data_IF_381538103581
#
_entry.id   IF_381538103581
#
_cell.length_a   1.000
_cell.length_b   1.000
_cell.length_c   1.000
_cell.angle_alpha   90.00
_cell.angle_beta   90.00
_cell.angle_gamma   90.00
#
_symmetry.space_group_name_H-M   'P 1'
#
loop_
_entity.id
_entity.type
_entity.pdbx_description
1 polymer ?
#
# COMPACT_ATOMS: atom_id res chain seq x y z
N UNK A 1 -8.50 -18.38 -9.51
CA UNK A 1 -7.59 -17.42 -8.62
C UNK A 1 -6.14 -17.41 -9.19
N UNK A 2 -6.03 -16.85 -10.26
CA UNK A 2 -4.48 -16.66 -11.08
C UNK A 2 -3.56 -16.26 -10.04
N UNK A 3 -3.67 -15.38 -8.64
CA UNK A 3 -2.60 -15.24 -7.98
C UNK A 3 -2.31 -16.27 -7.08
N UNK A 4 -2.72 -17.02 -6.63
CA UNK A 4 -2.81 -18.25 -5.56
C UNK A 4 -1.34 -19.20 -6.58
N UNK A 5 -2.05 -19.47 -8.01
CA UNK A 5 -1.25 -19.96 -8.62
C UNK A 5 -0.20 -19.26 -9.41
N UNK A 6 0.12 -18.03 -9.46
CA UNK A 6 1.46 -17.89 -9.72
C UNK A 6 2.02 -17.32 -8.38
N UNK A 7 1.74 -17.45 -7.10
CA UNK A 7 2.43 -18.18 -6.12
C UNK A 7 3.09 -19.16 -5.97
N UNK A 8 2.34 -20.36 -6.06
CA UNK A 8 2.75 -21.81 -6.57
C UNK A 8 3.89 -21.66 -7.12
N UNK A 9 3.76 -21.01 -8.73
CA UNK A 9 4.74 -21.22 -9.77
C UNK A 9 6.27 -20.90 -9.25
N UNK A 10 5.81 -19.50 -8.50
CA UNK A 10 7.10 -18.55 -7.85
C UNK A 10 7.96 -19.53 -6.73
N UNK A 11 7.17 -20.24 -5.95
CA UNK A 11 7.57 -21.36 -5.14
C UNK A 11 8.26 -22.68 -5.74
N UNK A 12 7.42 -23.10 -7.01
CA UNK A 12 8.64 -23.76 -7.18
C UNK A 12 9.62 -23.50 -8.36
N UNK A 13 9.83 -22.10 -8.34
CA UNK A 13 11.41 -21.75 -9.14
C UNK A 13 12.12 -22.09 -8.12
N UNK A 14 11.94 -21.24 -6.98
CA UNK A 14 12.89 -21.57 -5.53
C UNK A 14 12.84 -22.77 -5.57
N UNK A 15 11.95 -23.66 -5.38
CA UNK A 15 12.34 -25.14 -5.06
C UNK A 15 13.43 -25.49 -5.82
N UNK A 16 13.10 -26.01 -6.84
CA UNK A 16 13.72 -26.21 -8.10
C UNK A 16 15.25 -25.48 -8.37
N UNK A 17 15.15 -24.55 -8.07
CA UNK A 17 16.76 -23.67 -7.78
C UNK A 17 17.79 -24.43 -7.19
N UNK A 18 16.83 -24.40 -5.62
CA UNK A 18 17.66 -24.53 -4.72
C UNK A 18 18.09 -26.54 -4.67
N UNK A 19 17.55 -27.31 -5.36
CA UNK A 19 17.58 -28.73 -5.54
C UNK A 19 16.54 -29.43 -4.70
N UNK A 20 15.54 -28.56 -3.60
CA UNK A 20 14.84 -28.99 -3.26
C UNK A 20 13.81 -29.81 -4.09
N UNK A 21 13.34 -29.95 -4.93
CA UNK A 21 12.55 -30.35 -5.41
C UNK A 21 13.08 -30.80 -7.36
N UNK A 22 12.78 -32.07 -7.24
CA UNK A 22 13.18 -32.49 -8.70
C UNK A 22 12.57 -31.73 -9.80
N UNK A 23 13.79 -31.06 -10.67
CA UNK A 23 13.66 -30.49 -12.17
C UNK A 23 12.52 -30.48 -12.49
N UNK A 24 12.59 -32.33 -13.52
CA UNK A 24 11.41 -32.45 -14.52
C UNK A 24 10.22 -32.68 -13.78
N UNK A 25 9.78 -32.66 -12.46
CA UNK A 25 8.57 -33.06 -11.89
C UNK A 25 7.80 -31.82 -12.15
N UNK A 26 6.49 -31.90 -11.97
CA UNK A 26 5.55 -31.13 -12.03
C UNK A 26 5.29 -30.71 -10.65
N UNK A 27 4.66 -29.07 -10.03
CA UNK A 27 4.38 -28.66 -8.51
C UNK A 27 3.11 -28.14 -8.59
N UNK A 28 2.14 -28.30 -9.56
CA UNK A 28 0.87 -27.92 -9.54
C UNK A 28 0.17 -28.31 -8.53
N UNK A 29 0.27 -29.35 -8.07
CA UNK A 29 -0.71 -30.24 -7.33
C UNK A 29 -0.17 -30.94 -5.71
N UNK A 30 -0.70 -30.63 -4.63
CA UNK A 30 -0.24 -31.39 -3.32
C UNK A 30 0.95 -32.85 -3.57
N UNK A 31 0.24 -33.52 -4.07
CA UNK A 31 0.79 -34.81 -4.50
C UNK A 31 2.26 -34.80 -4.81
N UNK A 32 2.45 -33.44 -5.98
CA UNK A 32 3.37 -33.57 -6.59
C UNK A 32 4.36 -32.86 -5.71
N UNK A 33 4.01 -31.77 -4.68
CA UNK A 33 4.39 -31.13 -3.76
C UNK A 33 5.34 -32.02 -2.76
N UNK A 34 4.76 -33.19 -2.74
CA UNK A 34 5.56 -34.15 -1.61
C UNK A 34 6.59 -34.69 -2.22
N UNK A 35 7.05 -34.42 -3.63
CA UNK A 35 8.51 -35.09 -3.93
C UNK A 35 9.34 -34.36 -3.47
N UNK A 36 9.03 -32.79 -2.98
CA UNK A 36 10.07 -32.24 -2.43
C UNK A 36 10.90 -32.47 -1.07
N UNK A 37 11.91 -32.17 -0.80
CA UNK A 37 12.76 -33.13 0.60
C UNK A 37 12.66 -31.82 1.75
N UNK A 38 12.25 -30.51 1.15
CA UNK A 38 11.72 -29.46 2.12
C UNK A 38 9.89 -29.18 1.81
N UNK A 39 9.64 -29.21 3.59
CA UNK A 39 8.45 -28.69 3.82
C UNK A 39 7.76 -27.43 2.21
N UNK A 40 7.01 -27.94 1.26
CA UNK A 40 6.52 -26.40 0.82
C UNK A 40 5.27 -25.90 1.95
N UNK A 41 5.39 -24.65 1.97
CA UNK A 41 4.89 -23.49 2.59
C UNK A 41 3.49 -23.63 1.93
N UNK A 42 2.72 -23.21 2.92
CA UNK A 42 1.67 -22.86 2.71
C UNK A 42 1.45 -21.48 2.19
N UNK A 43 0.04 -21.49 1.24
CA UNK A 43 -0.03 -19.86 0.65
C UNK A 43 -0.94 -19.33 1.57
N UNK A 44 -0.61 -18.44 2.29
CA UNK A 44 -2.02 -17.74 3.41
C UNK A 44 -2.16 -16.19 2.11
N UNK A 45 -3.32 -15.97 1.49
CA UNK A 45 -3.68 -15.16 0.41
C UNK A 45 -4.80 -14.15 1.24
N UNK A 46 -5.05 -14.31 2.80
CA UNK A 46 -5.97 -13.53 3.54
C UNK A 46 -5.69 -12.15 4.14
N UNK A 47 -3.84 -11.94 4.35
CA UNK A 47 -3.41 -11.51 4.71
C UNK A 47 -3.11 -9.95 3.41
N UNK A 48 -3.66 -8.81 3.79
CA UNK A 48 -3.03 -7.47 2.95
C UNK A 48 -2.48 -6.43 3.73
N UNK A 49 -1.78 -5.80 2.78
CA UNK A 49 -0.76 -4.64 3.23
C UNK A 49 -1.11 -3.59 4.46
N UNK A 50 -2.40 -4.02 4.39
CA UNK A 50 -3.03 -2.69 5.24
C UNK A 50 -2.91 -3.82 7.17
N UNK A 51 -3.51 -5.00 7.02
CA UNK A 51 -3.53 -5.27 8.13
C UNK A 51 -2.31 -5.86 8.37
N UNK A 52 -1.19 -6.55 7.56
CA UNK A 52 0.50 -6.74 7.76
C UNK A 52 1.21 -5.61 8.86
N UNK A 53 0.47 -4.29 8.01
CA UNK A 53 1.06 -3.28 9.00
C UNK A 53 0.55 -2.47 10.10
N UNK A 54 -0.69 -2.78 10.28
CA UNK A 54 -1.31 -2.62 11.48
C UNK A 54 -0.95 -3.84 12.65
N UNK A 55 -0.69 -4.82 12.10
CA UNK A 55 -0.13 -5.96 13.34
C UNK A 55 1.19 -5.98 13.32
N UNK A 56 1.89 -5.43 12.55
CA UNK A 56 3.17 -4.72 13.15
C UNK A 56 3.14 -3.50 14.36
N UNK A 57 2.32 -2.46 13.98
CA UNK A 57 2.71 -1.81 14.89
C UNK A 57 1.59 -1.96 16.35
N UNK A 58 0.55 -3.05 16.17
CA UNK A 58 -0.12 -3.64 17.34
C UNK A 58 0.88 -4.65 18.30
N UNK A 59 1.61 -5.31 17.64
CA UNK A 59 2.96 -5.96 18.19
C UNK A 59 3.77 -5.11 19.20
N UNK A 60 4.26 -3.91 18.11
CA UNK A 60 5.26 -3.01 18.85
C UNK A 60 5.01 -1.94 19.84
N UNK A 61 3.72 -1.33 20.08
CA UNK A 61 2.97 -0.97 20.89
C UNK A 61 2.84 -1.76 21.92
N UNK A 62 2.02 -2.64 22.30
CA UNK A 62 1.69 -4.10 23.16
C UNK A 62 3.29 -4.12 23.82
N UNK A 63 4.08 -4.78 23.05
CA UNK A 63 5.23 -5.85 23.76
C UNK A 63 6.58 -4.56 23.68
N UNK A 64 6.93 -4.05 23.14
CA UNK A 64 7.37 -2.89 23.19
C UNK A 64 7.72 -1.55 23.95
N UNK A 65 6.44 -1.05 23.58
CA UNK A 65 6.49 0.13 24.33
C UNK A 65 5.46 0.01 25.78
N UNK A 66 4.38 -1.09 25.50
CA UNK A 66 4.17 -1.50 27.24
C UNK A 66 4.60 -2.13 28.19
N UNK A 67 5.39 -2.72 27.55
CA UNK A 67 5.97 -4.11 27.95
C UNK A 67 5.28 -5.20 28.12
N UNK A 68 4.13 -5.81 27.12
CA UNK A 68 2.87 -6.51 27.40
C UNK A 68 1.72 -6.12 28.28
N UNK A 69 1.92 -5.20 28.57
CA UNK A 69 0.61 -4.79 29.14
C UNK A 69 -0.32 -3.55 28.40
N UNK A 70 -0.44 -4.72 27.55
CA UNK A 70 -2.09 -4.80 26.45
C UNK A 70 -2.84 -3.92 26.74
N UNK A 71 -3.76 -4.53 27.94
CA UNK A 71 -5.11 -3.50 28.93
C UNK A 71 -4.45 -1.87 28.91
N UNK A 72 -3.39 -1.73 29.52
CA UNK A 72 -2.65 0.09 29.62
C UNK A 72 -2.79 0.54 28.40
N UNK A 73 -1.98 -0.06 27.09
CA UNK A 73 -1.94 0.36 25.94
C UNK A 73 -3.65 0.66 25.49
N UNK A 74 -4.42 -0.33 25.18
CA UNK A 74 -5.61 0.15 24.57
C UNK A 74 -6.04 1.59 25.58
N UNK A 75 -6.34 1.25 26.86
CA UNK A 75 -6.77 2.18 27.19
C UNK A 75 -6.32 3.67 26.82
N UNK A 76 -5.24 3.73 26.77
CA UNK A 76 -4.48 4.98 26.55
C UNK A 76 -4.58 5.61 25.75
N UNK A 77 -5.07 5.33 24.18
CA UNK A 77 -5.19 5.48 23.20
C UNK A 77 -6.65 5.72 22.85
N UNK A 78 -7.10 4.35 23.77
CA UNK A 78 -9.00 4.81 23.78
C UNK A 78 -9.49 6.04 23.57
N UNK A 79 -10.46 6.44 22.35
CA UNK A 79 -11.12 8.23 22.30
C UNK A 79 -11.77 8.18 23.27
N UNK A 80 -11.98 8.78 24.20
CA UNK A 80 -13.08 9.73 25.37
C UNK A 80 -14.61 9.68 24.93
N UNK A 81 -14.16 10.25 23.80
CA UNK A 81 -15.62 10.90 22.79
C UNK A 81 -16.52 9.28 22.32
N UNK A 82 -15.69 8.72 22.40
CA UNK A 82 -16.83 7.47 21.75
C UNK A 82 -17.41 6.12 23.19
N UNK A 83 -18.72 6.35 22.78
CA UNK A 83 -19.19 5.20 24.09
C UNK A 83 -18.62 4.08 23.65
N UNK A 84 -18.25 2.98 24.34
CA UNK A 84 -18.47 1.36 24.22
C UNK A 84 -19.29 0.63 23.71
N UNK A 85 -19.27 -0.02 23.00
CA UNK A 85 -20.24 -1.16 22.37
C UNK A 85 -21.00 -2.01 23.73
N UNK A 86 -22.41 -1.90 23.59
CA UNK A 86 -23.04 -2.92 24.86
C UNK A 86 -22.23 -4.10 25.40
N UNK A 87 -22.31 -4.11 26.58
CA UNK A 87 -21.12 -5.23 26.70
C UNK A 87 -19.86 -5.17 26.91
N UNK A 88 -19.04 -3.91 26.27
CA UNK A 88 -17.50 -4.09 26.38
C UNK A 88 -17.45 -2.90 27.46
N UNK A 89 -16.22 -3.24 27.89
CA UNK A 89 -15.84 -1.79 29.15
C UNK A 89 -15.02 -0.96 28.25
N UNK A 90 -15.28 0.18 28.56
CA UNK A 90 -14.23 1.33 28.07
C UNK A 90 -12.69 0.75 28.32
N UNK A 91 -11.94 1.39 27.26
CA UNK A 91 -10.61 1.31 27.38
C UNK A 91 -10.04 -0.24 26.84
N UNK A 92 -11.12 -1.16 26.52
CA UNK A 92 -11.03 -2.42 26.08
C UNK A 92 -10.89 -2.81 24.16
N UNK A 93 -11.19 -1.54 23.51
CA UNK A 93 -11.15 -1.67 21.99
C UNK A 93 -10.58 -0.55 21.18
N UNK A 94 -9.87 -0.75 19.99
CA UNK A 94 -9.72 0.60 19.38
C UNK A 94 -10.11 0.30 17.98
N UNK A 95 -10.13 1.48 16.86
CA UNK A 95 -10.93 1.29 15.75
C UNK A 95 -9.59 2.12 14.96
N UNK A 96 -9.11 1.36 14.12
CA UNK A 96 -7.65 1.59 13.80
C UNK A 96 -7.78 1.89 12.46
N UNK A 97 -7.90 2.82 11.35
CA UNK A 97 -7.26 2.86 10.01
C UNK A 97 -5.77 3.03 9.77
N UNK A 98 -5.06 2.15 9.05
CA UNK A 98 -4.48 2.65 7.81
C UNK A 98 -4.71 2.57 6.31
N UNK A 99 -3.84 4.24 6.20
CA UNK A 99 -3.98 4.65 4.79
C UNK A 99 -2.76 4.56 3.97
N UNK A 100 -2.48 3.65 3.45
CA UNK A 100 -1.56 3.49 2.43
C UNK A 100 -1.59 4.24 1.20
N UNK A 101 -0.80 5.31 0.81
CA UNK A 101 -0.57 6.07 -0.50
C UNK A 101 0.34 5.61 -1.34
N UNK A 102 0.33 4.83 -2.29
CA UNK A 102 1.11 4.43 -3.62
C UNK A 102 1.21 5.54 -4.73
N UNK A 103 1.79 5.13 -5.31
CA UNK A 103 2.13 5.58 -6.31
C UNK A 103 0.37 5.91 -7.37
N UNK A 104 -0.04 5.24 -7.66
CA UNK A 104 -1.36 5.20 -8.67
C UNK A 104 -2.37 5.17 -7.64
N UNK A 105 -2.70 4.60 -6.44
CA UNK A 105 -3.47 4.28 -5.57
C UNK A 105 -3.66 4.72 -3.95
N UNK A 106 -4.59 4.99 -3.70
CA UNK A 106 -4.49 4.68 -1.84
C UNK A 106 -5.45 3.84 -1.41
N UNK A 107 -5.11 3.03 -0.51
CA UNK A 107 -5.70 2.21 -0.23
C UNK A 107 -5.86 2.22 1.35
N UNK A 108 -7.03 2.07 1.67
CA UNK A 108 -7.78 2.45 2.77
C UNK A 108 -8.06 0.76 3.54
N UNK A 109 -7.99 0.36 5.23
CA UNK A 109 -8.61 -0.61 6.08
C UNK A 109 -8.56 0.15 7.13
N UNK A 110 -10.13 -0.11 7.84
CA UNK A 110 -10.45 0.61 9.29
C UNK A 110 -10.52 -1.20 9.97
N UNK A 111 -10.10 -1.47 10.60
CA UNK A 111 -9.46 -2.65 11.77
C UNK A 111 -10.57 -2.36 13.15
N UNK A 112 -11.54 -2.45 13.64
CA UNK A 112 -11.63 -2.95 15.67
C UNK A 112 -11.29 -3.89 15.70
N UNK A 113 -10.12 -3.58 16.58
CA UNK A 113 -9.87 -4.61 17.73
C UNK A 113 -10.16 -4.50 19.04
N UNK A 114 -10.33 -5.82 19.66
CA UNK A 114 -11.01 -5.87 20.98
C UNK A 114 -10.67 -7.08 21.65
N UNK A 115 -10.07 -6.39 23.12
CA UNK A 115 -9.57 -7.50 23.85
C UNK A 115 -10.60 -7.73 24.43
N UNK A 116 -10.23 -9.44 24.58
CA UNK A 116 -11.08 -11.08 25.14
C UNK A 116 -11.11 -10.33 27.16
N UNK A 117 -12.28 -11.55 27.54
CA UNK A 117 -12.35 -11.25 28.95
C UNK A 117 -10.92 -11.96 30.19
N UNK A 118 -9.76 -11.85 28.98
CA UNK A 118 -8.41 -12.20 29.68
C UNK A 118 -8.20 -11.23 30.43
N UNK A 119 -7.00 -11.85 31.72
CA UNK A 119 -6.26 -10.62 32.56
C UNK A 119 -5.17 -10.62 32.35
N UNK A 120 -4.13 -9.20 32.85
CA UNK A 120 -2.81 -9.38 32.90
C UNK A 120 -2.33 -9.78 31.39
N UNK A 121 -1.29 -10.68 30.94
CA UNK A 121 -0.29 -11.29 30.14
C UNK A 121 -1.14 -11.44 29.07
N UNK A 122 -2.35 -12.49 29.39
CA UNK A 122 -3.06 -13.43 29.09
C UNK A 122 -4.08 -12.71 28.04
N UNK A 123 -4.12 -11.45 27.92
CA UNK A 123 -5.11 -11.09 26.67
C UNK A 123 -4.85 -11.29 25.39
N UNK A 124 -6.09 -11.63 24.94
CA UNK A 124 -5.99 -11.72 23.26
C UNK A 124 -6.90 -10.45 22.70
N UNK A 125 -5.95 -10.16 21.59
CA UNK A 125 -6.46 -9.24 20.64
C UNK A 125 -7.45 -9.60 19.52
N UNK A 126 -8.23 -9.27 19.44
CA UNK A 126 -9.50 -10.32 18.51
C UNK A 126 -9.81 -8.91 17.41
N UNK A 127 -8.86 -9.15 16.20
CA UNK A 127 -9.69 -8.18 15.12
C UNK A 127 -10.70 -8.22 14.02
N UNK A 128 -11.89 -7.60 13.85
CA UNK A 128 -12.87 -7.49 13.02
C UNK A 128 -12.62 -6.30 12.10
N UNK A 129 -12.18 -6.61 10.72
CA UNK A 129 -12.22 -5.73 9.53
C UNK A 129 -13.73 -5.05 9.11
N UNK A 130 -13.67 -3.88 9.42
CA UNK A 130 -15.37 -3.36 9.55
C UNK A 130 -15.25 -2.39 7.79
N UNK A 131 -13.96 -2.09 6.89
CA UNK A 131 -14.16 -1.25 5.92
C UNK A 131 -12.49 -1.77 5.30
N UNK A 132 -12.85 -1.95 3.91
CA UNK A 132 -11.44 -1.90 2.71
C UNK A 132 -11.76 -1.74 1.87
N UNK A 133 -11.06 -0.43 1.23
CA UNK A 133 -11.77 -0.11 -0.07
C UNK A 133 -9.82 0.79 -0.86
N UNK A 134 -10.02 0.77 -2.16
CA UNK A 134 -8.94 1.35 -2.58
C UNK A 134 -9.37 2.51 -3.86
N UNK A 135 -8.47 3.66 -3.31
CA UNK A 135 -9.09 4.80 -4.33
C UNK A 135 -8.23 5.44 -5.35
N UNK A 136 -8.40 5.15 -6.70
CA UNK A 136 -7.87 6.05 -7.87
C UNK A 136 -7.31 7.31 -7.30
N UNK A 137 -6.67 7.60 -6.56
CA UNK A 137 -6.11 9.23 -5.93
C UNK A 137 -5.19 8.83 -5.23
N UNK A 138 -3.91 9.17 -5.65
CA UNK A 138 -2.55 9.07 -4.91
C UNK A 138 -1.68 9.63 -4.94
N UNK A 139 -0.45 9.85 -5.09
CA UNK A 139 1.15 10.00 -5.16
C UNK A 139 0.88 10.66 -6.90
N UNK A 140 0.95 10.22 -7.41
CA UNK A 140 0.26 10.78 -9.36
C UNK A 140 -0.10 11.51 -9.46
N UNK A 141 -1.79 11.87 -8.61
CA UNK A 141 -2.24 12.99 -8.60
C UNK A 141 -1.64 14.13 -8.40
N UNK A 142 -0.66 13.81 -6.53
CA UNK A 142 0.04 14.86 -5.63
C UNK A 142 1.15 15.18 -7.07
N UNK A 143 2.12 14.55 -7.55
CA UNK A 143 2.64 15.14 -8.68
C UNK A 143 2.23 16.02 -9.72
N UNK A 144 1.04 15.25 -10.32
CA UNK A 144 0.19 15.78 -11.47
C UNK A 144 0.11 17.26 -10.77
N UNK A 145 -0.55 17.67 -9.69
CA UNK A 145 -0.51 19.47 -9.06
C UNK A 145 0.27 19.82 -8.48
N UNK A 146 1.70 19.24 -8.49
CA UNK A 146 3.15 20.40 -8.13
C UNK A 146 3.15 20.48 -9.52
N UNK A 147 3.57 19.72 -10.31
CA UNK A 147 3.35 20.19 -12.19
C UNK A 147 3.29 21.31 -12.65
N UNK A 148 1.56 21.24 -12.68
CA UNK A 148 1.23 22.22 -12.87
C UNK A 148 0.91 23.45 -12.10
N UNK A 149 0.98 23.27 -10.95
CA UNK A 149 1.02 24.59 -9.81
C UNK A 149 2.22 25.21 -9.84
N UNK A 150 3.18 24.46 -9.88
CA UNK A 150 4.42 25.21 -9.73
C UNK A 150 5.18 25.22 -10.86
N UNK A 151 5.82 23.92 -11.42
CA UNK A 151 6.77 23.69 -13.03
C UNK A 151 6.49 24.46 -13.54
N UNK A 152 5.07 24.00 -14.11
CA UNK A 152 4.41 24.62 -15.72
C UNK A 152 4.71 26.33 -15.38
N UNK A 153 3.92 27.17 -14.45
CA UNK A 153 4.46 28.53 -14.05
C UNK A 153 5.58 29.38 -14.30
N UNK A 154 6.01 28.15 -12.89
CA UNK A 154 7.98 28.94 -13.56
C UNK A 154 8.40 28.60 -14.71
N UNK A 155 8.17 27.41 -15.38
CA UNK A 155 8.66 27.39 -16.91
C UNK A 155 8.48 28.84 -17.81
N UNK A 156 6.81 29.05 -17.84
CA UNK A 156 6.75 29.87 -18.15
C UNK A 156 7.01 31.09 -18.09
N UNK A 157 7.20 31.40 -16.79
CA UNK A 157 7.98 32.68 -16.42
C UNK A 157 9.14 32.91 -17.06
N UNK A 158 9.94 31.91 -16.77
CA UNK A 158 11.64 31.99 -17.08
C UNK A 158 11.44 31.97 -19.06
N UNK A 159 10.65 31.47 -19.61
CA UNK A 159 10.92 31.36 -21.32
C UNK A 159 10.20 33.12 -21.00
N UNK A 160 9.00 33.74 -20.75
CA UNK A 160 9.16 35.48 -20.85
C UNK A 160 10.65 36.19 -21.00
N UNK A 161 11.23 35.75 -19.63
CA UNK A 161 12.40 36.22 -19.06
C UNK A 161 13.16 35.93 -19.97
N UNK A 162 13.07 34.81 -20.82
CA UNK A 162 14.23 34.59 -21.76
C UNK A 162 14.08 35.46 -22.91
N UNK A 163 12.84 35.96 -23.48
CA UNK A 163 12.64 36.42 -24.44
C UNK A 163 11.25 36.17 -25.66
N UNK A 164 11.04 34.96 -24.83
CA UNK A 164 9.91 34.29 -25.81
C UNK A 164 8.46 35.43 -26.26
N UNK A 165 8.28 35.75 -27.21
CA UNK A 165 7.43 36.63 -27.18
C UNK A 165 5.95 36.04 -26.95
N UNK A 166 5.72 34.87 -26.92
CA UNK A 166 4.28 34.07 -26.69
C UNK A 166 4.23 32.49 -26.33
N UNK A 167 5.30 33.07 -24.85
CA UNK A 167 5.35 31.70 -23.90
C UNK A 167 3.96 31.32 -23.94
N UNK A 168 2.92 32.14 -23.19
CA UNK A 168 1.48 31.48 -23.07
C UNK A 168 1.18 30.06 -24.07
N UNK A 169 0.77 30.72 -25.62
CA UNK A 169 0.83 30.28 -26.92
C UNK A 169 2.13 29.04 -26.53
N UNK A 170 2.74 29.07 -26.57
CA UNK A 170 3.90 27.89 -26.42
C UNK A 170 3.76 27.12 -25.40
N UNK A 171 3.13 26.84 -24.32
CA UNK A 171 2.95 26.26 -23.20
C UNK A 171 1.62 25.81 -23.52
N UNK A 172 0.93 25.85 -24.01
CA UNK A 172 -0.11 25.53 -24.32
C UNK A 172 0.07 24.80 -25.53
N UNK A 173 0.53 25.03 -26.10
CA UNK A 173 1.34 23.78 -27.69
C UNK A 173 1.98 23.00 -26.94
N UNK A 174 2.93 22.65 -25.74
CA UNK A 174 3.70 22.08 -25.79
C UNK A 174 2.55 21.09 -24.38
N UNK A 175 2.08 21.42 -23.33
CA UNK A 175 1.91 20.83 -22.13
C UNK A 175 -0.22 21.02 -22.09
N UNK A 176 -0.94 21.85 -23.16
CA UNK A 176 -2.11 21.92 -23.15
C UNK A 176 -3.32 20.44 -24.04
N UNK A 177 -4.28 20.61 -23.50
CA UNK A 177 -5.39 19.61 -24.18
C UNK A 177 -5.54 19.72 -25.12
N UNK A 178 -4.73 19.94 -26.46
CA UNK A 178 -5.08 20.24 -27.61
C UNK A 178 -5.15 19.02 -28.96
N UNK A 179 -6.40 17.93 -28.22
CA UNK A 179 -6.42 16.80 -28.66
C UNK A 179 -5.56 15.60 -28.74
N UNK A 180 -5.16 14.95 -28.48
CA UNK A 180 -4.49 13.60 -28.83
C UNK A 180 -4.08 12.75 -30.33
N UNK A 181 -3.49 13.75 -30.34
CA UNK A 181 -2.66 13.54 -31.77
C UNK A 181 -1.09 12.84 -31.66
N UNK A 182 -1.18 11.83 -31.82
CA UNK A 182 0.26 10.99 -31.96
C UNK A 182 1.78 11.93 -31.92
N UNK A 183 1.77 13.00 -32.85
CA UNK A 183 2.14 13.72 -32.72
C UNK A 183 3.02 14.37 -31.49
N UNK A 184 1.93 14.87 -30.52
CA UNK A 184 1.93 15.77 -29.54
C UNK A 184 2.17 14.84 -28.07
N UNK A 185 2.20 13.14 -28.42
CA UNK A 185 2.69 12.86 -27.18
C UNK A 185 4.51 12.63 -27.86
N UNK A 186 4.68 12.60 -28.94
CA UNK A 186 6.47 12.63 -29.13
C UNK A 186 7.18 14.00 -28.74
N UNK A 187 6.14 15.38 -29.05
CA UNK A 187 6.56 16.52 -28.54
C UNK A 187 6.90 16.41 -27.02
N UNK A 188 5.76 15.71 -26.24
CA UNK A 188 6.07 15.77 -24.82
C UNK A 188 6.98 14.99 -24.18
N UNK A 189 7.35 13.86 -25.08
CA UNK A 189 8.37 13.29 -24.89
C UNK A 189 9.99 13.57 -25.37
N UNK A 190 10.19 14.41 -25.90
CA UNK A 190 11.05 15.38 -26.49
C UNK A 190 11.13 16.48 -25.37
N UNK A 191 10.20 16.92 -25.06
CA UNK A 191 10.43 18.26 -23.97
C UNK A 191 10.73 18.16 -22.64
N UNK A 192 10.37 16.20 -22.16
CA UNK A 192 10.36 15.61 -21.04
C UNK A 192 12.34 15.66 -21.01
N UNK A 193 12.55 14.80 -22.37
CA UNK A 193 13.96 14.52 -22.61
C UNK A 193 14.80 15.52 -22.52
N UNK A 194 14.59 16.72 -23.08
CA UNK A 194 15.35 17.96 -23.16
C UNK A 194 15.89 19.10 -22.49
N UNK A 195 14.80 19.07 -21.56
CA UNK A 195 14.32 19.58 -20.21
C UNK A 195 14.15 19.71 -19.13
N UNK A 196 13.37 18.38 -18.56
CA UNK A 196 13.60 17.81 -17.20
C UNK A 196 14.22 16.98 -16.82
N UNK A 197 15.15 15.78 -18.33
CA UNK A 197 16.16 15.01 -17.48
C UNK A 197 17.50 15.71 -17.48
N UNK A 198 18.02 15.40 -16.15
CA UNK A 198 19.57 15.78 -16.34
C UNK A 198 20.62 15.53 -17.36
#
# INVERSE_FOLDING_TARGET
>A
EIFRRRMFEAIAIVWKAMGWHPQDEDFASRKQQEKSVVPVPEIQMEWDEASCGQLVWLYNEAISHFGGQTEAFFASLARPDRAPEPGVQPGRALRVASIDIGGGTTDMAITHYQLDDGSGNNVKITPQLLFREGFKVAGDDTLLDVIQRYVLPALQTQLQKSGIADASQLMASLFGDSGRIDTQAVLLQQTALQLFMP
#
